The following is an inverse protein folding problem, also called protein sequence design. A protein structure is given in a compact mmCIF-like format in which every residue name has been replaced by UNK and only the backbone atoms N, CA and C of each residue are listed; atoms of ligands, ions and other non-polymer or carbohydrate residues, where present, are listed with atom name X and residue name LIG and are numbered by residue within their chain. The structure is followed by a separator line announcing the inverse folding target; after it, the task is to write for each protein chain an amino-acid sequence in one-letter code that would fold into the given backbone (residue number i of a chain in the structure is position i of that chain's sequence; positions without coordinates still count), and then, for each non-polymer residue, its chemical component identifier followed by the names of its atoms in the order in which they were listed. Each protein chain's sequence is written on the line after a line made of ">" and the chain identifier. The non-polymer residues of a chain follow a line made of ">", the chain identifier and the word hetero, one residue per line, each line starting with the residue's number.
data_IF_428744367601
#
_entry.id   IF_428744367601
#
_cell.length_a   1.000
_cell.length_b   1.000
_cell.length_c   1.000
_cell.angle_alpha   90.00
_cell.angle_beta   90.00
_cell.angle_gamma   90.00
#
_symmetry.space_group_name_H-M   'P 1'
#
loop_
_entity.id
_entity.type
_entity.pdbx_description
1 polymer ?
#
# COMPACT_ATOMS: atom_id res chain seq x y z
N UNK A 1 -43.52 -24.91 -3.05
CA UNK A 1 -42.85 -24.45 -1.65
C UNK A 1 -41.41 -24.41 -1.89
N UNK A 2 -40.44 -23.51 -2.43
CA UNK A 2 -39.50 -23.23 -2.86
C UNK A 2 -38.59 -22.60 -1.22
N UNK A 3 -37.34 -22.36 -1.14
CA UNK A 3 -36.14 -21.65 -1.77
C UNK A 3 -35.00 -22.96 -1.66
N UNK A 4 -34.43 -22.69 -2.46
CA UNK A 4 -33.33 -21.72 -2.88
C UNK A 4 -32.44 -21.52 -2.14
N UNK A 5 -31.65 -22.94 -1.82
CA UNK A 5 -29.97 -23.39 -2.23
C UNK A 5 -29.03 -23.27 -3.58
N UNK A 6 -29.19 -22.28 -4.02
CA UNK A 6 -28.10 -22.09 -4.98
C UNK A 6 -26.82 -21.71 -4.03
N UNK A 7 -26.20 -22.15 -3.98
CA UNK A 7 -24.91 -22.14 -3.67
C UNK A 7 -24.32 -21.56 -4.91
N UNK A 8 -23.98 -20.05 -4.58
CA UNK A 8 -23.26 -19.13 -5.33
C UNK A 8 -22.13 -19.20 -5.02
N UNK A 9 -21.27 -20.47 -5.05
CA UNK A 9 -20.35 -19.95 -5.34
C UNK A 9 -19.69 -19.69 -6.57
N UNK A 10 -20.02 -18.72 -7.00
CA UNK A 10 -19.24 -18.06 -8.60
C UNK A 10 -18.86 -17.06 -8.04
N UNK A 11 -17.47 -16.95 -8.55
CA UNK A 11 -16.50 -15.78 -9.02
C UNK A 11 -15.40 -15.66 -7.75
N UNK A 12 -14.74 -17.12 -8.19
CA UNK A 12 -13.15 -16.84 -7.92
C UNK A 12 -12.52 -15.19 -7.94
N UNK A 13 -13.35 -14.55 -6.69
CA UNK A 13 -13.00 -13.11 -6.86
C UNK A 13 -11.51 -12.62 -7.24
N UNK A 14 -11.26 -11.75 -8.72
CA UNK A 14 -9.88 -11.79 -8.96
C UNK A 14 -9.66 -10.27 -8.11
N UNK A 15 -8.33 -10.68 -7.30
CA UNK A 15 -8.22 -9.49 -6.43
C UNK A 15 -7.86 -8.38 -7.34
N UNK A 16 -8.30 -6.85 -7.39
CA UNK A 16 -8.50 -5.75 -7.90
C UNK A 16 -6.76 -5.20 -7.53
N UNK A 17 -6.39 -5.05 -8.37
CA UNK A 17 -4.43 -4.94 -7.94
C UNK A 17 -4.66 -3.46 -6.86
N UNK A 18 -5.56 -2.52 -6.74
CA UNK A 18 -5.75 -1.65 -5.99
C UNK A 18 -6.72 -1.28 -4.38
N UNK A 19 -6.48 -3.18 -4.47
CA UNK A 19 -7.25 -3.63 -3.10
C UNK A 19 -5.99 -3.60 -2.00
N UNK A 20 -5.64 -2.81 -1.29
CA UNK A 20 -4.52 -2.82 -0.56
C UNK A 20 -5.22 -2.41 1.05
N UNK A 21 -4.84 -3.40 1.56
CA UNK A 21 -5.44 -3.54 3.32
C UNK A 21 -4.42 -2.18 4.52
N UNK A 22 -5.19 -2.14 5.32
CA UNK A 22 -4.12 -1.46 6.25
C UNK A 22 -3.21 -2.84 6.69
N UNK A 23 -2.34 -2.10 7.42
CA UNK A 23 -1.63 -3.21 8.12
C UNK A 23 -2.22 -4.08 9.43
N UNK A 24 -2.53 -5.47 9.41
CA UNK A 24 -2.87 -5.69 10.47
C UNK A 24 -4.00 -6.58 9.81
N UNK A 25 -5.02 -5.80 9.15
CA UNK A 25 -5.70 -6.76 8.21
C UNK A 25 -6.12 -8.15 8.56
N UNK A 26 -7.21 -9.12 8.79
CA UNK A 26 -7.28 -10.06 8.33
C UNK A 26 -6.68 -10.69 7.42
N UNK A 27 -6.85 -12.25 6.77
CA UNK A 27 -7.29 -12.42 4.96
C UNK A 27 -8.72 -12.10 4.84
N UNK A 28 -8.50 -11.54 3.56
CA UNK A 28 -9.89 -10.64 3.05
C UNK A 28 -11.28 -11.17 2.93
N UNK A 29 -11.38 -12.57 3.62
CA UNK A 29 -12.89 -12.92 3.43
C UNK A 29 -12.84 -13.02 4.83
N UNK A 30 -12.53 -13.24 6.25
CA UNK A 30 -12.71 -13.25 7.03
C UNK A 30 -12.76 -11.30 7.49
N UNK A 31 -11.81 -10.47 6.96
CA UNK A 31 -11.84 -9.16 6.97
C UNK A 31 -13.16 -9.18 6.87
N UNK A 32 -13.45 -9.07 5.74
CA UNK A 32 -15.19 -8.52 4.79
C UNK A 32 -16.03 -9.02 6.11
N UNK A 33 -15.87 -10.09 6.30
CA UNK A 33 -16.96 -10.84 7.21
C UNK A 33 -17.01 -10.36 8.78
N UNK A 34 -16.07 -9.78 9.42
CA UNK A 34 -15.82 -9.18 10.42
C UNK A 34 -15.96 -7.21 10.27
N UNK A 35 -15.96 -6.98 9.51
CA UNK A 35 -16.06 -5.39 9.22
C UNK A 35 -16.93 -4.45 9.55
N UNK A 36 -17.03 -4.24 10.63
CA UNK A 36 -18.81 -3.37 10.62
C UNK A 36 -18.30 -2.02 10.16
N UNK A 37 -17.62 -1.77 9.18
CA UNK A 37 -17.43 -0.56 8.08
C UNK A 37 -18.05 0.78 8.97
N UNK A 38 -17.18 0.89 10.57
CA UNK A 38 -17.35 2.26 11.56
C UNK A 38 -16.90 3.19 10.73
N UNK A 39 -16.07 3.05 10.08
CA UNK A 39 -14.58 4.21 9.67
C UNK A 39 -13.90 4.67 10.88
N UNK A 40 -13.85 4.63 11.52
CA UNK A 40 -12.78 4.82 12.91
C UNK A 40 -11.62 4.52 12.39
N UNK A 41 -10.96 3.44 12.03
CA UNK A 41 -9.53 3.44 11.08
C UNK A 41 -9.47 4.43 10.31
N UNK A 42 -10.30 4.95 9.44
CA UNK A 42 -10.19 6.31 8.63
C UNK A 42 -10.13 7.52 9.27
N UNK A 43 -10.74 8.02 10.44
CA UNK A 43 -10.78 9.00 11.43
C UNK A 43 -9.36 9.28 11.34
N UNK A 44 -8.91 7.75 12.35
CA UNK A 44 -7.66 8.06 12.85
C UNK A 44 -6.20 8.11 12.15
N UNK A 45 -6.41 8.24 10.73
CA UNK A 45 -5.21 7.31 9.75
C UNK A 45 -4.97 9.52 9.62
N UNK A 46 -3.65 9.82 10.48
CA UNK A 46 -2.81 10.53 10.21
C UNK A 46 -2.45 10.87 9.10
N UNK A 47 -2.14 10.05 8.52
CA UNK A 47 -1.71 10.09 6.54
C UNK A 47 -2.78 10.31 5.77
N UNK A 48 -4.12 10.10 6.29
CA UNK A 48 -5.43 10.72 5.66
C UNK A 48 -5.11 9.44 4.05
N UNK A 49 -4.42 8.47 3.98
CA UNK A 49 -4.35 7.26 2.85
C UNK A 49 -5.83 6.19 3.14
N UNK A 50 -5.87 5.78 3.93
CA UNK A 50 -6.93 5.34 4.22
C UNK A 50 -8.75 5.97 3.82
N UNK A 51 -9.10 5.07 3.00
CA UNK A 51 -10.39 5.68 2.24
C UNK A 51 -11.82 4.87 1.91
N UNK A 52 -12.69 4.91 1.83
CA UNK A 52 -13.81 3.61 1.47
C UNK A 52 -13.67 2.93 0.46
N UNK A 53 -13.41 1.21 0.12
CA UNK A 53 -13.77 0.99 -0.72
C UNK A 53 -15.01 1.82 -1.64
N UNK A 54 -15.27 0.99 -2.68
CA UNK A 54 -16.47 1.50 -3.61
C UNK A 54 -16.77 -0.15 -3.72
N UNK A 55 -16.48 -0.61 -5.28
CA UNK A 55 -16.35 -1.74 -6.23
C UNK A 55 -14.78 -2.52 -5.70
N UNK A 56 -13.80 -2.40 -5.74
CA UNK A 56 -12.73 -2.80 -5.82
C UNK A 56 -12.91 -3.56 -4.34
N UNK A 57 -13.51 -4.04 -3.44
CA UNK A 57 -13.45 -4.97 -2.60
C UNK A 57 -15.09 -5.64 -2.75
N UNK A 58 -15.35 -5.55 -4.40
CA UNK A 58 -16.76 -6.06 -3.70
C UNK A 58 -18.00 -5.78 -3.46
N UNK A 59 -19.06 -5.93 -3.37
CA UNK A 59 -20.22 -5.42 -2.86
C UNK A 59 -20.14 -5.64 -1.49
N UNK A 60 -19.96 -6.50 -0.94
CA UNK A 60 -19.12 -7.00 0.67
C UNK A 60 -18.89 -6.41 1.37
N UNK A 61 -17.60 -5.67 0.55
CA UNK A 61 -16.69 -4.83 1.30
C UNK A 61 -16.87 -3.74 1.04
N UNK A 62 -18.00 -3.81 0.04
CA UNK A 62 -18.19 -2.41 0.31
C UNK A 62 -18.07 -0.86 1.59
N UNK A 63 -17.79 -0.03 1.55
CA UNK A 63 -17.11 1.04 2.22
C UNK A 63 -16.36 0.31 3.65
N UNK A 64 -16.03 -0.36 3.08
CA UNK A 64 -14.61 -1.27 3.95
C UNK A 64 -12.76 -0.34 4.14
N UNK A 65 -12.27 -0.49 4.95
CA UNK A 65 -11.02 0.62 4.21
C UNK A 65 -10.30 0.12 3.61
N UNK A 66 -9.62 0.89 2.41
CA UNK A 66 -8.84 0.89 1.68
C UNK A 66 -7.49 1.81 1.27
N UNK A 67 -6.16 1.61 1.68
CA UNK A 67 -5.23 2.58 1.33
C UNK A 67 -5.15 2.72 -0.07
N UNK A 68 -5.07 4.32 -0.37
CA UNK A 68 -5.36 5.11 -1.26
C UNK A 68 -3.63 5.55 -0.85
N UNK A 69 -2.43 5.02 -1.66
CA UNK A 69 -1.30 5.81 -1.60
C UNK A 69 -1.32 6.77 -2.05
N UNK A 70 -1.56 7.69 -3.09
CA UNK A 70 -2.14 8.53 -3.79
C UNK A 70 -2.70 9.72 -2.87
N UNK A 71 -3.20 9.33 -2.30
CA UNK A 71 -4.07 10.34 -0.87
C UNK A 71 -3.08 10.70 -0.19
N UNK A 72 -2.38 9.43 0.59
CA UNK A 72 -1.49 9.63 1.57
C UNK A 72 -0.72 8.11 1.81
N UNK A 73 0.42 7.80 2.84
CA UNK A 73 1.00 6.53 2.88
C UNK A 73 0.66 6.25 4.43
N UNK A 74 0.90 4.81 4.58
CA UNK A 74 0.94 4.46 5.73
C UNK A 74 2.09 5.03 6.39
N UNK A 75 1.78 5.58 7.71
CA UNK A 75 3.65 6.09 8.61
C UNK A 75 4.07 4.83 9.61
N UNK A 76 5.19 4.63 8.76
CA UNK A 76 6.23 3.64 9.20
C UNK A 76 5.78 3.17 11.09
N UNK A 77 5.90 3.98 11.67
CA UNK A 77 5.73 4.06 13.41
C UNK A 77 3.87 3.99 13.80
N UNK A 78 3.46 4.10 13.30
CA UNK A 78 1.78 4.10 13.60
C UNK A 78 1.24 2.84 13.74
N UNK A 79 0.64 2.60 14.54
CA UNK A 79 -0.49 1.82 14.64
C UNK A 79 -2.02 1.80 15.02
N UNK A 80 -2.22 3.27 14.89
CA UNK A 80 -3.65 3.55 15.45
C UNK A 80 -4.68 2.95 14.78
N UNK A 81 -5.00 2.60 13.24
CA UNK A 81 -6.31 1.73 12.69
C UNK A 81 -6.33 0.30 13.57
N UNK A 82 -5.53 -0.50 14.13
CA UNK A 82 -5.95 -1.72 14.87
C UNK A 82 -6.07 -1.46 15.87
N UNK A 83 -5.67 -0.51 16.70
CA UNK A 83 -6.00 0.10 18.37
C UNK A 83 -7.38 0.39 18.16
N UNK A 84 -8.19 0.99 17.28
CA UNK A 84 -9.23 1.92 17.50
C UNK A 84 -10.43 0.27 16.84
N UNK A 85 -10.23 -0.60 16.36
CA UNK A 85 -10.92 -1.24 15.50
C UNK A 85 -11.70 -1.96 16.38
N UNK A 86 -13.29 -2.20 16.82
CA UNK A 86 -14.14 -2.54 17.57
C UNK A 86 -13.92 -4.04 17.11
N UNK A 87 -14.28 -4.57 15.79
CA UNK A 87 -14.50 -5.50 15.70
C UNK A 87 -13.30 -6.48 15.70
N UNK A 88 -12.16 -6.03 15.72
CA UNK A 88 -11.28 -7.13 15.41
C UNK A 88 -10.49 -7.33 13.96
N UNK A 89 -11.15 -6.53 12.91
CA UNK A 89 -11.30 -7.11 11.48
C UNK A 89 -9.56 -6.64 11.38
N UNK A 90 -8.95 -5.47 12.25
CA UNK A 90 -7.75 -5.20 11.46
C UNK A 90 -7.44 -5.65 13.19
N UNK A 91 -5.91 -6.16 12.92
CA UNK A 91 -5.35 -6.98 14.67
C UNK A 91 -4.70 -5.85 14.78
N UNK A 92 -4.39 -5.67 16.54
CA UNK A 92 -4.30 -4.81 16.91
C UNK A 92 -2.63 -5.52 16.76
N UNK A 93 -1.52 -4.47 16.24
CA UNK A 93 0.00 -5.07 16.08
C UNK A 93 0.52 -3.56 17.13
N UNK A 94 1.77 -4.28 17.46
CA UNK A 94 3.19 -3.44 18.35
C UNK A 94 3.50 -2.86 16.79
N UNK A 95 4.53 -1.60 17.59
CA UNK A 95 4.80 -1.02 16.39
C UNK A 95 5.87 -2.22 15.43
N UNK A 96 7.31 -2.87 16.17
CA UNK A 96 7.92 -3.70 15.93
C UNK A 96 7.36 -5.23 14.72
N UNK A 97 5.81 -5.18 15.19
CA UNK A 97 4.89 -6.16 14.26
C UNK A 97 4.79 -6.00 13.28
N UNK A 98 4.06 -4.27 13.37
CA UNK A 98 3.43 -3.64 12.34
C UNK A 98 4.75 -3.61 11.06
N UNK A 99 5.60 -2.91 11.76
CA UNK A 99 7.00 -3.05 10.67
C UNK A 99 7.88 -4.44 9.71
N UNK A 100 7.06 -5.22 10.31
CA UNK A 100 7.13 -6.61 9.95
C UNK A 100 6.27 -6.89 8.36
N UNK A 101 5.20 -6.18 8.36
CA UNK A 101 3.77 -6.54 7.45
C UNK A 101 3.79 -5.87 6.43
N UNK A 102 3.95 -6.69 5.33
CA UNK A 102 4.39 -6.32 3.97
C UNK A 102 2.76 -6.14 3.54
N UNK A 103 2.60 -4.63 3.21
CA UNK A 103 1.27 -4.37 2.49
C UNK A 103 1.09 -4.27 0.98
N UNK A 104 2.17 -4.30 0.46
CA UNK A 104 2.19 -4.13 -0.90
C UNK A 104 3.61 -3.84 -1.66
N UNK A 105 3.56 -4.23 -2.39
CA UNK A 105 4.81 -3.70 -3.46
C UNK A 105 4.76 -2.37 -3.75
N UNK A 106 6.10 -1.64 -3.79
CA UNK A 106 6.62 -0.33 -4.46
C UNK A 106 7.10 -0.44 -6.03
N UNK A 107 6.99 0.36 -6.87
CA UNK A 107 7.45 0.44 -8.10
C UNK A 107 7.88 1.97 -8.80
N UNK A 108 8.66 1.80 -9.33
CA UNK A 108 9.09 3.54 -9.76
C UNK A 108 8.54 3.41 -11.29
N UNK A 109 7.51 4.74 -10.92
CA UNK A 109 7.63 5.35 -12.60
C UNK A 109 8.76 6.02 -13.39
N UNK A 110 9.18 4.86 -14.13
CA UNK A 110 10.59 6.00 -14.84
C UNK A 110 10.16 6.55 -15.68
N UNK A 111 9.11 7.03 -15.93
CA UNK A 111 8.83 8.08 -16.63
C UNK A 111 8.90 9.37 -16.37
N UNK A 112 8.20 9.29 -14.70
CA UNK A 112 8.47 10.40 -13.73
C UNK A 112 9.53 10.63 -13.26
N UNK A 113 10.56 9.95 -12.46
CA UNK A 113 11.17 10.27 -11.87
C UNK A 113 12.86 10.16 -12.69
N UNK A 114 13.63 11.48 -11.55
CA UNK A 114 14.03 12.57 -12.26
C UNK A 114 15.55 12.12 -13.05
N UNK A 115 15.88 11.10 -12.28
CA UNK A 115 17.27 10.33 -13.08
C UNK A 115 17.17 9.67 -14.19
N UNK A 116 15.70 9.12 -14.10
CA UNK A 116 15.46 8.14 -15.03
C UNK A 116 14.70 8.93 -16.51
N UNK A 117 13.74 10.05 -16.18
CA UNK A 117 12.91 10.94 -16.95
C UNK A 117 13.85 11.99 -17.85
N UNK A 118 14.57 12.77 -16.75
CA UNK A 118 15.33 13.83 -17.38
C UNK A 118 16.45 13.82 -17.05
N UNK A 119 17.50 13.11 -16.67
CA UNK A 119 18.33 12.80 -16.02
C UNK A 119 19.18 13.49 -15.08
N UNK A 120 18.19 14.43 -14.20
CA UNK A 120 18.69 14.98 -13.14
C UNK A 120 18.82 14.14 -11.55
N UNK A 121 19.73 14.61 -11.34
CA UNK A 121 20.38 13.70 -10.19
C UNK A 121 19.66 14.28 -8.63
N UNK A 122 19.11 12.69 -7.98
CA UNK A 122 17.99 12.75 -7.14
C UNK A 122 18.17 11.73 -6.65
N UNK A 123 18.66 11.97 -5.10
CA UNK A 123 18.55 10.95 -4.07
C UNK A 123 17.98 10.49 -2.77
N UNK A 124 16.64 11.19 -3.00
CA UNK A 124 15.75 11.91 -1.88
C UNK A 124 14.79 10.08 -1.21
N UNK A 125 14.49 9.39 -2.39
CA UNK A 125 13.94 8.08 -1.93
C UNK A 125 14.78 7.46 -1.10
N UNK A 126 15.97 7.51 -1.03
CA UNK A 126 17.12 6.27 -0.49
C UNK A 126 16.63 6.88 1.28
N UNK A 127 17.40 8.14 1.37
CA UNK A 127 17.28 9.09 2.28
C UNK A 127 15.93 9.09 3.24
N UNK A 128 15.05 8.87 2.52
CA UNK A 128 13.26 8.83 3.45
C UNK A 128 13.18 7.42 3.66
N UNK A 129 13.93 6.47 2.94
CA UNK A 129 13.63 4.96 2.94
C UNK A 129 13.50 4.52 4.48
N UNK A 130 12.80 4.24 5.45
CA UNK A 130 12.74 3.86 6.87
C UNK A 130 12.87 2.77 7.15
N UNK A 131 13.44 1.45 6.59
CA UNK A 131 13.41 0.32 6.93
C UNK A 131 15.21 0.31 7.26
N UNK A 132 15.69 -0.42 8.42
CA UNK A 132 17.02 -0.45 8.96
C UNK A 132 18.26 -0.62 7.84
N UNK A 133 18.07 -2.15 6.90
CA UNK A 133 18.33 -1.60 5.62
C UNK A 133 17.96 -1.14 4.09
N UNK A 134 18.44 0.13 3.81
CA UNK A 134 17.66 0.40 2.32
C UNK A 134 16.99 -0.01 1.44
N UNK A 135 15.80 -0.64 1.52
CA UNK A 135 15.48 -1.07 0.70
C UNK A 135 15.63 -0.59 -0.87
N UNK A 136 15.29 0.70 -0.88
CA UNK A 136 16.18 1.16 -2.45
C UNK A 136 17.42 1.71 -1.93
N UNK A 137 17.96 1.08 -3.23
CA UNK A 137 19.51 1.71 -3.43
C UNK A 137 19.97 2.62 -4.90
N UNK A 138 20.63 2.64 -4.92
CA UNK A 138 21.28 3.03 -6.50
C UNK A 138 22.36 2.90 -7.17
N UNK A 139 21.90 2.44 -8.59
CA UNK A 139 23.05 2.22 -9.53
C UNK A 139 23.28 3.94 -10.19
N UNK A 140 24.66 3.68 -11.01
CA UNK A 140 25.35 4.64 -11.94
C UNK A 140 24.61 4.29 -13.31
N UNK A 141 24.22 5.47 -13.92
CA UNK A 141 23.68 5.25 -15.20
C UNK A 141 24.04 6.86 -16.22
N UNK A 142 24.78 6.43 -17.09
CA UNK A 142 24.90 7.48 -17.93
C UNK A 142 23.52 7.61 -18.95
N UNK A 143 23.14 9.11 -19.04
CA UNK A 143 21.78 9.47 -19.44
C UNK A 143 21.60 10.49 -20.34
N UNK A 144 20.91 10.79 -21.49
CA UNK A 144 20.98 12.00 -22.00
C UNK A 144 19.81 12.85 -21.29
N UNK A 145 20.08 14.31 -20.85
CA UNK A 145 19.00 15.53 -20.08
C UNK A 145 18.22 15.88 -21.41
N UNK A 146 17.69 16.37 -20.76
CA UNK A 146 16.39 17.04 -21.79
C UNK A 146 17.13 18.29 -22.67
N UNK A 147 18.03 18.57 -22.52
CA UNK A 147 19.11 19.39 -23.38
C UNK A 147 20.52 18.99 -24.05
N UNK A 148 19.95 17.37 -24.51
CA UNK A 148 21.21 16.49 -25.39
C UNK A 148 22.43 16.47 -24.64
N UNK A 149 22.58 17.01 -23.25
CA UNK A 149 23.88 16.60 -22.77
C UNK A 149 23.75 15.19 -21.97
N UNK A 150 25.12 14.39 -22.53
CA UNK A 150 25.37 13.20 -21.56
C UNK A 150 26.03 13.29 -20.05
N UNK A 151 25.26 13.12 -19.25
CA UNK A 151 26.04 13.46 -18.03
C UNK A 151 25.86 12.05 -16.61
N UNK A 152 26.77 11.36 -15.93
CA UNK A 152 26.64 10.12 -14.94
C UNK A 152 25.33 10.73 -13.85
N UNK A 153 23.90 10.05 -13.93
CA UNK A 153 23.36 9.79 -12.68
C UNK A 153 23.37 8.82 -11.62
N UNK A 154 22.92 8.73 -10.60
CA UNK A 154 22.43 7.90 -10.27
C UNK A 154 20.83 7.27 -9.88
N UNK A 155 20.81 5.88 -10.42
CA UNK A 155 19.68 5.76 -10.96
C UNK A 155 19.00 4.59 -9.93
N UNK A 156 18.05 5.32 -9.32
CA UNK A 156 17.31 4.01 -7.92
C UNK A 156 16.68 2.97 -8.19
N UNK A 157 16.98 1.74 -7.98
CA UNK A 157 16.23 0.15 -8.04
C UNK A 157 15.47 -0.54 -6.83
N UNK A 158 14.77 -1.22 -6.53
CA UNK A 158 14.13 -1.67 -5.53
C UNK A 158 14.84 -2.95 -5.32
N UNK A 159 15.27 -3.27 -3.83
CA UNK A 159 15.70 -4.38 -3.33
C UNK A 159 13.61 -5.26 -2.58
N UNK A 160 13.20 -5.77 -3.36
CA UNK A 160 11.97 -6.75 -2.85
C UNK A 160 11.99 -7.50 -1.53
N UNK A 161 13.17 -7.82 -1.45
CA UNK A 161 13.09 -8.76 0.47
C UNK A 161 13.49 -7.52 1.03
N UNK A 162 13.98 -6.06 1.20
CA UNK A 162 13.58 -5.81 2.29
C UNK A 162 12.51 -4.62 2.21
N UNK A 163 11.73 -5.04 1.45
CA UNK A 163 10.17 -3.86 1.29
C UNK A 163 9.67 -4.48 2.60
#
# INVERSE_FOLDING_TARGET
>A
MLPFFLKSRTLARQSDELLIRPPGALPEEEFVGRCVRCGECMKVCIGNGLQPAFLQAGLEGMFSPILKARNGYCEYNCTLCGQVCPSGAIAKLSAPEKKKVKIGNVVFDKNRCLPYAKGIPCIVCEEHCPTPDKAIKFREATVENSRGEKGTVKQPYLIDDLC
#
